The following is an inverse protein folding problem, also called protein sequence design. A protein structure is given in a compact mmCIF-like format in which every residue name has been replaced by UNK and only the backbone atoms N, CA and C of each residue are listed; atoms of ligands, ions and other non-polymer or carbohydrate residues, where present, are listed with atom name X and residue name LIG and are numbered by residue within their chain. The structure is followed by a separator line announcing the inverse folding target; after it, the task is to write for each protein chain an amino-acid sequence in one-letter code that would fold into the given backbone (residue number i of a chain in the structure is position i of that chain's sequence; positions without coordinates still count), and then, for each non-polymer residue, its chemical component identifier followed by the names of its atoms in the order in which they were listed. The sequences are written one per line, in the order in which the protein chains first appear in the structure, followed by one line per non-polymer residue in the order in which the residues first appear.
data_IF_979800077101
#
_entry.id   IF_979800077101
#
_cell.length_a   1.000
_cell.length_b   1.000
_cell.length_c   1.000
_cell.angle_alpha   90.00
_cell.angle_beta   90.00
_cell.angle_gamma   90.00
#
_symmetry.space_group_name_H-M   'P 1'
#
loop_
_entity.id
_entity.type
_entity.pdbx_description
1 polymer ?
#
# COMPACT_ATOMS: atom_id res chain seq x y z
N UNK A 1 4.54 -12.22 16.20
CA UNK A 1 3.87 -11.02 14.70
C UNK A 1 4.91 -10.08 14.11
N UNK A 2 5.37 -10.27 12.97
CA UNK A 2 6.59 -9.33 13.12
C UNK A 2 6.23 -7.77 12.67
N UNK A 3 6.72 -6.96 13.15
CA UNK A 3 6.02 -6.02 13.30
C UNK A 3 5.63 -5.06 11.71
N UNK A 4 4.38 -4.63 11.30
CA UNK A 4 3.89 -4.56 9.99
C UNK A 4 5.27 -3.38 9.28
N UNK A 5 5.98 -3.40 8.46
CA UNK A 5 6.62 -2.25 8.08
C UNK A 5 6.07 -0.67 8.26
N UNK A 6 6.87 0.32 8.59
CA UNK A 6 6.22 1.50 8.61
C UNK A 6 5.33 1.97 7.02
N UNK A 7 4.40 2.82 6.63
CA UNK A 7 3.86 3.46 5.32
C UNK A 7 4.55 3.82 4.71
N UNK A 8 5.74 4.92 5.47
CA UNK A 8 6.96 5.33 4.31
C UNK A 8 8.03 4.04 3.28
N UNK A 9 8.19 2.84 4.34
CA UNK A 9 8.46 1.86 3.68
C UNK A 9 7.81 1.26 2.70
N UNK A 10 6.21 1.47 2.93
CA UNK A 10 5.54 0.50 2.07
C UNK A 10 5.36 1.03 0.63
N UNK A 11 5.21 2.31 1.18
CA UNK A 11 5.23 3.69 -0.16
C UNK A 11 6.39 3.10 -1.45
N UNK A 12 7.36 3.11 -0.58
CA UNK A 12 8.96 3.47 -0.92
C UNK A 12 9.02 1.76 -1.87
N UNK A 13 8.38 0.84 -1.14
CA UNK A 13 8.54 -0.72 -1.72
C UNK A 13 7.60 -0.68 -3.21
N UNK A 14 6.64 -0.22 -3.15
CA UNK A 14 5.20 0.17 -4.23
C UNK A 14 5.71 0.76 -5.15
N UNK A 15 6.74 2.00 -5.08
CA UNK A 15 7.45 3.07 -5.85
C UNK A 15 8.62 1.84 -6.91
N UNK A 16 9.37 1.42 -5.85
CA UNK A 16 10.22 0.79 -6.72
C UNK A 16 9.40 -0.62 -7.45
N UNK A 17 8.50 -1.51 -6.98
CA UNK A 17 8.09 -2.38 -7.98
C UNK A 17 7.34 -1.94 -9.00
N UNK A 18 6.61 -0.50 -8.92
CA UNK A 18 6.43 0.23 -10.33
C UNK A 18 7.26 0.03 -11.78
N UNK A 19 8.45 0.70 -10.35
CA UNK A 19 10.06 0.98 -11.14
C UNK A 19 9.92 0.10 -12.80
N UNK A 20 10.51 -1.11 -11.51
CA UNK A 20 11.09 -2.38 -12.19
C UNK A 20 10.22 -2.88 -12.92
N UNK A 21 8.54 -2.58 -12.69
CA UNK A 21 7.56 -3.35 -14.09
C UNK A 21 7.40 -2.54 -15.40
N UNK A 22 7.62 -0.78 -15.24
CA UNK A 22 7.75 -0.27 -16.39
C UNK A 22 9.00 -0.35 -17.62
N UNK A 23 9.97 -0.67 -16.38
CA UNK A 23 10.99 -1.36 -17.89
C UNK A 23 11.27 -2.92 -18.07
N UNK A 24 10.46 -3.55 -17.64
CA UNK A 24 10.51 -5.03 -17.61
C UNK A 24 10.02 -5.41 -18.93
N UNK A 25 10.10 -5.87 -19.87
CA UNK A 25 9.99 -6.43 -21.34
C UNK A 25 9.32 -7.20 -20.92
N UNK A 26 9.37 -8.91 -20.16
CA UNK A 26 8.59 -10.45 -20.29
C UNK A 26 7.28 -9.57 -19.71
N UNK A 27 6.08 -10.03 -20.23
CA UNK A 27 4.67 -9.48 -20.23
C UNK A 27 4.03 -10.25 -19.02
N UNK A 28 5.05 -11.58 -18.53
CA UNK A 28 4.80 -12.41 -17.40
C UNK A 28 4.87 -11.62 -16.05
N UNK A 29 6.71 -11.15 -16.13
CA UNK A 29 7.30 -10.83 -15.15
C UNK A 29 6.30 -9.26 -14.67
N UNK A 30 6.32 -8.63 -15.43
CA UNK A 30 5.84 -7.18 -15.67
C UNK A 30 4.36 -7.34 -14.93
N UNK A 31 3.41 -8.10 -15.21
CA UNK A 31 2.52 -8.31 -14.72
C UNK A 31 2.13 -9.08 -13.13
N UNK A 32 3.12 -9.88 -12.74
CA UNK A 32 3.61 -10.56 -11.48
C UNK A 32 4.04 -9.13 -10.46
N UNK A 33 4.97 -8.34 -10.90
CA UNK A 33 5.35 -6.47 -9.80
C UNK A 33 4.11 -5.91 -9.93
N UNK A 34 3.47 -5.47 -11.16
CA UNK A 34 2.07 -4.98 -10.53
C UNK A 34 1.11 -5.47 -9.66
N UNK A 35 0.76 -6.78 -10.08
CA UNK A 35 0.36 -7.84 -8.75
C UNK A 35 0.77 -7.30 -7.71
N UNK A 36 1.95 -7.67 -7.09
CA UNK A 36 2.41 -6.83 -6.02
C UNK A 36 2.59 -5.70 -5.35
N UNK A 37 2.94 -4.73 -6.34
CA UNK A 37 2.62 -3.12 -5.72
C UNK A 37 0.97 -3.01 -5.47
N UNK A 38 0.34 -3.55 -6.31
CA UNK A 38 -1.43 -3.85 -6.27
C UNK A 38 -1.37 -3.82 -4.39
N UNK A 39 -1.13 -5.19 -4.37
CA UNK A 39 -1.00 -5.67 -2.38
C UNK A 39 -0.64 -4.68 -1.47
N UNK A 40 0.42 -4.60 -2.10
CA UNK A 40 0.88 -2.72 -1.32
C UNK A 40 0.21 -1.83 -1.23
N UNK A 41 -0.25 -1.29 -2.41
CA UNK A 41 -1.64 -0.21 -2.35
C UNK A 41 -2.74 -0.24 -1.33
N UNK A 42 -3.17 -1.23 -1.54
CA UNK A 42 -4.20 -2.07 -0.98
C UNK A 42 -4.05 -2.07 0.88
N UNK A 43 -3.18 -2.51 1.27
CA UNK A 43 -2.06 -1.96 2.81
C UNK A 43 -2.15 -0.89 2.91
N UNK A 44 -1.83 0.31 2.16
CA UNK A 44 -1.80 1.54 2.74
C UNK A 44 -3.34 1.93 2.38
N UNK A 45 -4.44 1.75 1.50
CA UNK A 45 -5.76 1.84 1.74
C UNK A 45 -6.21 1.83 3.11
N UNK A 46 -6.39 -0.12 3.55
CA UNK A 46 -6.66 -0.58 4.75
C UNK A 46 -6.16 0.63 5.93
N UNK A 47 -4.95 0.83 6.00
CA UNK A 47 -4.37 1.58 7.51
C UNK A 47 -4.77 3.03 7.45
N UNK A 48 -4.94 3.60 5.67
CA UNK A 48 -5.88 5.08 6.28
C UNK A 48 -6.83 4.22 6.80
N UNK A 49 -8.34 3.56 5.91
CA UNK A 49 -9.27 3.64 6.77
C UNK A 49 -9.20 3.59 7.72
N UNK A 50 -8.47 2.42 8.60
CA UNK A 50 -7.94 2.40 9.79
C UNK A 50 -8.28 3.39 10.69
N UNK A 51 -6.51 4.04 10.01
CA UNK A 51 -6.24 5.48 11.09
C UNK A 51 -7.59 6.66 11.03
N UNK A 52 -8.07 6.52 10.10
CA UNK A 52 -9.36 7.23 10.03
C UNK A 52 -10.62 7.25 10.76
N UNK A 53 -10.62 5.61 10.98
CA UNK A 53 -11.91 4.87 12.05
C UNK A 53 -11.47 5.12 13.41
N UNK A 54 -10.46 5.44 13.97
CA UNK A 54 -9.89 5.39 15.21
C UNK A 54 -10.04 7.22 15.57
N UNK A 55 -9.79 8.34 14.40
CA UNK A 55 -9.90 9.68 14.64
C UNK A 55 -11.28 10.24 14.23
N UNK A 56 -12.36 9.38 14.28
CA UNK A 56 -13.85 9.61 14.37
C UNK A 56 -14.39 10.07 15.64
N UNK A 57 -13.35 10.77 16.49
CA UNK A 57 -14.77 11.14 17.82
C UNK A 57 -15.31 12.49 17.17
N UNK A 58 -16.50 11.82 16.21
CA UNK A 58 -17.58 12.82 16.36
C UNK A 58 -18.17 13.67 17.45
N UNK A 59 -18.45 14.79 16.72
CA UNK A 59 -18.92 15.96 18.22
C UNK A 59 -20.02 15.15 18.84
N UNK A 60 -20.07 14.86 20.08
CA UNK A 60 -21.38 14.47 21.20
C UNK A 60 -21.91 15.42 21.07
N UNK A 61 -22.85 15.41 19.88
CA UNK A 61 -23.99 16.63 20.03
C UNK A 61 -24.81 16.05 21.60
N UNK A 62 -25.51 17.17 22.31
CA UNK A 62 -26.23 17.36 23.36
C UNK A 62 -25.84 16.46 24.65
#
# INVERSE_FOLDING_TARGET
MTPLKPPSEVRAEMSRLIAEAVSEPDDNRRHGLLVLADHWSDILRRRRAAGDAVGFRGPTAQ
#
